data_IF_685390301848
#
_entry.id   IF_685390301848
#
_cell.length_a   1.000
_cell.length_b   1.000
_cell.length_c   1.000
_cell.angle_alpha   90.00
_cell.angle_beta   90.00
_cell.angle_gamma   90.00
#
_symmetry.space_group_name_H-M   'P 1'
#
loop_
_entity.id
_entity.type
_entity.pdbx_description
1 polymer ?
#
# COMPACT_ATOMS: atom_id res chain seq x y z
N UNK A 1 49.29 24.94 -13.15
CA UNK A 1 48.84 24.13 -12.82
C UNK A 1 48.24 23.59 -14.05
N UNK A 2 49.15 23.54 -15.07
CA UNK A 2 49.25 23.07 -16.52
C UNK A 2 49.20 21.19 -17.28
N UNK A 3 50.28 20.74 -16.30
CA UNK A 3 50.34 19.00 -16.30
C UNK A 3 49.74 18.47 -15.84
N UNK A 4 48.44 18.46 -14.89
CA UNK A 4 48.13 17.41 -14.44
C UNK A 4 46.83 16.88 -15.40
N UNK A 5 46.24 17.69 -16.54
CA UNK A 5 45.27 17.31 -17.64
C UNK A 5 45.70 16.59 -18.17
N UNK A 6 46.76 16.21 -18.71
CA UNK A 6 47.28 15.43 -20.18
C UNK A 6 47.60 13.82 -19.47
N UNK A 7 47.33 13.71 -18.02
CA UNK A 7 47.38 12.52 -17.76
C UNK A 7 46.57 11.47 -17.27
N UNK A 8 45.29 12.26 -17.76
CA UNK A 8 43.97 11.76 -17.54
C UNK A 8 43.19 11.10 -18.93
N UNK A 9 43.83 11.87 -19.63
CA UNK A 9 43.32 11.45 -21.47
C UNK A 9 44.17 10.18 -21.81
N UNK A 10 45.36 9.69 -21.00
CA UNK A 10 46.07 8.63 -21.76
C UNK A 10 45.48 6.82 -21.15
N UNK A 11 44.25 7.13 -20.31
CA UNK A 11 44.18 6.13 -19.87
C UNK A 11 43.16 5.42 -20.54
N UNK A 12 42.42 5.83 -21.80
CA UNK A 12 41.29 5.52 -22.29
C UNK A 12 41.48 4.00 -23.29
N UNK A 13 42.96 3.21 -23.25
CA UNK A 13 43.14 2.35 -24.46
C UNK A 13 43.38 1.01 -23.46
N UNK A 14 42.21 0.50 -22.77
CA UNK A 14 42.35 -1.06 -22.50
C UNK A 14 40.75 -1.73 -23.30
N UNK A 15 41.49 -2.06 -24.13
CA UNK A 15 40.39 -3.01 -25.01
C UNK A 15 39.93 -3.88 -23.81
N UNK A 16 38.69 -3.64 -23.18
CA UNK A 16 37.74 -4.57 -22.60
C UNK A 16 36.59 -4.63 -23.46
N UNK A 17 36.12 -6.00 -24.27
CA UNK A 17 34.86 -6.31 -24.93
C UNK A 17 33.88 -5.07 -24.04
N UNK A 18 32.87 -4.55 -25.21
CA UNK A 18 31.27 -4.04 -25.12
C UNK A 18 30.33 -5.34 -24.09
N UNK A 19 30.75 -6.43 -24.50
CA UNK A 19 30.11 -7.94 -24.19
C UNK A 19 29.94 -8.26 -22.77
N UNK A 20 30.64 -7.40 -21.82
CA UNK A 20 30.80 -7.49 -20.39
C UNK A 20 30.15 -6.69 -19.63
N UNK A 21 28.90 -7.33 -19.15
CA UNK A 21 27.96 -7.21 -18.09
C UNK A 21 27.20 -6.17 -18.19
N UNK A 22 26.13 -6.20 -18.75
CA UNK A 22 24.90 -5.03 -18.37
C UNK A 22 24.10 -6.27 -17.53
N UNK A 23 24.55 -7.48 -17.05
CA UNK A 23 23.59 -8.20 -16.03
C UNK A 23 22.92 -8.22 -15.12
N UNK A 24 24.28 -6.68 -14.35
CA UNK A 24 24.27 -6.32 -13.16
C UNK A 24 22.10 -5.40 -13.38
N UNK A 25 21.22 -6.37 -12.92
CA UNK A 25 19.64 -5.91 -12.28
C UNK A 25 19.19 -4.72 -13.37
N UNK A 26 18.62 -5.04 -13.95
CA UNK A 26 17.78 -3.72 -14.86
C UNK A 26 16.69 -4.10 -14.34
N UNK A 27 16.81 -3.19 -13.66
CA UNK A 27 15.55 -2.78 -12.58
C UNK A 27 14.45 -2.12 -13.87
N UNK A 28 13.32 -2.69 -13.45
CA UNK A 28 12.33 -2.58 -14.12
C UNK A 28 11.51 -1.05 -14.44
N UNK A 29 12.48 -0.38 -14.77
CA UNK A 29 12.15 0.69 -15.19
C UNK A 29 10.35 1.22 -15.40
N UNK A 30 9.76 0.41 -16.17
CA UNK A 30 8.63 0.74 -16.40
C UNK A 30 8.16 0.27 -15.50
N UNK A 31 8.00 -0.92 -14.27
CA UNK A 31 6.96 -1.13 -12.97
C UNK A 31 7.14 0.36 -12.35
N UNK A 32 8.58 0.94 -12.06
CA UNK A 32 8.80 1.89 -11.18
C UNK A 32 8.31 3.12 -11.73
N UNK A 33 7.90 3.34 -12.86
CA UNK A 33 6.74 4.81 -13.58
C UNK A 33 5.70 4.20 -13.19
N UNK A 34 5.21 3.23 -13.54
CA UNK A 34 3.76 2.38 -13.31
C UNK A 34 3.67 3.05 -11.59
N UNK A 35 4.13 2.34 -10.89
CA UNK A 35 3.77 3.27 -9.45
C UNK A 35 3.90 4.59 -9.24
N UNK A 36 4.84 5.34 -9.59
CA UNK A 36 4.86 6.70 -9.55
C UNK A 36 3.57 7.31 -10.30
N UNK A 37 3.39 7.04 -11.33
CA UNK A 37 2.56 7.62 -12.22
C UNK A 37 0.89 7.38 -11.30
N UNK A 38 0.76 6.35 -10.42
CA UNK A 38 -0.29 5.56 -9.92
C UNK A 38 -0.59 6.67 -8.72
N UNK A 39 0.51 6.40 -7.86
CA UNK A 39 0.72 7.77 -6.94
C UNK A 39 0.34 8.71 -6.69
N UNK A 40 0.72 9.32 -8.03
CA UNK A 40 0.87 11.00 -8.82
C UNK A 40 -1.18 10.96 -9.03
N UNK A 41 -1.59 9.88 -9.43
CA UNK A 41 -3.35 9.92 -9.48
C UNK A 41 -3.56 9.93 -8.61
N UNK A 42 -3.52 9.03 -7.46
CA UNK A 42 -4.14 8.90 -6.28
C UNK A 42 -3.99 10.37 -5.34
N UNK A 43 -2.83 11.13 -5.83
CA UNK A 43 -2.76 12.34 -5.30
C UNK A 43 -3.46 13.44 -5.42
N UNK A 44 -3.99 12.77 -7.12
CA UNK A 44 -4.97 14.00 -7.62
C UNK A 44 -6.17 13.98 -7.48
N UNK A 45 -6.81 12.41 -7.75
CA UNK A 45 -7.89 11.80 -7.00
C UNK A 45 -8.32 12.50 -5.76
N UNK A 46 -7.47 12.27 -4.71
CA UNK A 46 -7.91 12.61 -3.00
C UNK A 46 -8.18 14.73 -3.19
N UNK A 47 -7.95 14.97 -3.99
CA UNK A 47 -7.43 16.78 -4.33
C UNK A 47 -8.50 16.91 -4.82
N UNK A 48 -8.97 16.52 -5.77
CA UNK A 48 -10.48 16.72 -6.95
C UNK A 48 -11.56 16.30 -6.02
N UNK A 49 -11.48 15.40 -4.83
CA UNK A 49 -12.36 14.52 -4.64
C UNK A 49 -12.71 15.71 -3.57
N UNK A 50 -12.01 16.21 -2.37
CA UNK A 50 -11.67 17.44 -1.61
C UNK A 50 -13.02 18.11 -2.27
N UNK A 51 -12.25 18.59 -3.57
CA UNK A 51 -13.18 20.07 -4.20
C UNK A 51 -14.22 19.81 -5.28
N UNK A 52 -14.92 18.53 -4.87
CA UNK A 52 -15.61 17.83 -5.95
C UNK A 52 -17.05 18.07 -5.66
N UNK A 53 -17.61 18.86 -4.87
CA UNK A 53 -19.03 18.96 -3.73
C UNK A 53 -19.39 18.07 -3.91
N UNK A 54 -19.05 16.76 -3.77
CA UNK A 54 -19.54 15.68 -3.89
C UNK A 54 -19.89 14.77 -2.28
N UNK A 55 -20.89 14.26 -1.67
CA UNK A 55 -20.95 14.02 -0.20
C UNK A 55 -19.78 13.38 0.21
N UNK A 56 -18.43 13.00 -0.12
CA UNK A 56 -17.65 12.31 0.39
C UNK A 56 -16.51 12.73 1.61
N UNK A 57 -16.22 14.05 1.12
CA UNK A 57 -15.37 15.09 1.33
C UNK A 57 -16.14 16.18 1.73
N UNK A 58 -15.53 17.31 2.45
CA UNK A 58 -16.46 18.61 2.41
C UNK A 58 -16.59 18.98 1.37
N UNK A 59 -18.09 19.54 1.75
CA UNK A 59 -19.06 19.98 0.51
C UNK A 59 -18.78 21.51 0.23
N UNK A 60 -17.69 21.61 -0.54
CA UNK A 60 -17.53 22.78 -1.26
C UNK A 60 -18.50 23.71 -2.29
N UNK A 61 -19.31 24.14 -1.89
CA UNK A 61 -20.83 24.86 -2.07
C UNK A 61 -20.07 25.46 -3.45
N UNK A 62 -19.08 26.07 -3.60
CA UNK A 62 -18.78 26.80 -4.87
C UNK A 62 -17.83 26.39 -5.91
N UNK A 63 -17.78 24.27 -5.84
CA UNK A 63 -17.16 23.34 -6.60
C UNK A 63 -17.81 23.84 -8.17
N UNK A 64 -16.51 23.99 -9.09
CA UNK A 64 -16.51 24.20 -10.83
C UNK A 64 -16.73 22.43 -10.85
N UNK A 65 -17.67 22.28 -12.08
CA UNK A 65 -17.91 21.33 -12.50
C UNK A 65 -16.29 20.48 -13.39
N UNK A 66 -15.75 20.97 -13.21
CA UNK A 66 -14.60 20.64 -14.30
C UNK A 66 -13.90 19.21 -13.09
N UNK A 67 -13.70 20.09 -11.56
CA UNK A 67 -12.86 19.64 -10.52
C UNK A 67 -13.97 18.11 -10.52
N UNK A 68 -14.93 18.11 -10.63
CA UNK A 68 -15.47 16.62 -10.77
C UNK A 68 -15.43 16.06 -12.06
N UNK A 69 -15.27 16.62 -13.04
CA UNK A 69 -15.36 15.59 -13.24
C UNK A 69 -14.15 15.25 -13.86
N UNK A 70 -12.50 16.01 -13.19
CA UNK A 70 -11.64 15.43 -12.75
C UNK A 70 -11.71 14.37 -12.42
N UNK A 71 -11.86 14.07 -11.23
CA UNK A 71 -12.30 13.28 -9.84
C UNK A 71 -12.64 12.13 -10.42
N UNK A 72 -13.54 12.25 -11.36
CA UNK A 72 -14.51 11.03 -12.01
C UNK A 72 -13.88 10.36 -13.05
N UNK A 73 -12.76 10.89 -14.00
CA UNK A 73 -11.61 10.03 -14.86
C UNK A 73 -10.70 9.63 -13.51
N UNK A 74 -10.17 10.63 -12.78
CA UNK A 74 -9.30 9.78 -11.54
C UNK A 74 -10.03 8.81 -11.09
N UNK A 75 -11.37 8.34 -10.78
CA UNK A 75 -11.83 7.21 -10.13
C UNK A 75 -11.98 6.11 -11.31
N UNK A 76 -12.42 6.12 -12.12
CA UNK A 76 -11.98 5.39 -13.55
C UNK A 76 -11.87 4.26 -13.82
N UNK A 77 -10.18 4.22 -13.17
CA UNK A 77 -9.19 3.46 -13.44
C UNK A 77 -8.84 2.55 -12.06
N UNK A 78 -8.25 1.31 -12.47
CA UNK A 78 -8.21 0.50 -11.55
C UNK A 78 -6.99 0.51 -10.40
N UNK A 79 -6.46 1.73 -9.87
CA UNK A 79 -5.50 2.35 -9.35
C UNK A 79 -4.74 1.68 -8.24
N UNK A 80 -5.83 1.42 -7.37
CA UNK A 80 -5.43 0.10 -6.04
C UNK A 80 -4.89 -1.18 -6.73
N UNK A 81 -5.93 -1.52 -7.51
CA UNK A 81 -5.58 -3.01 -7.63
C UNK A 81 -4.19 -2.60 -8.65
N UNK A 82 -3.49 -2.08 -9.63
CA UNK A 82 -2.27 -1.65 -10.10
C UNK A 82 -0.87 -1.35 -8.58
N UNK A 83 -1.53 -1.09 -7.85
CA UNK A 83 -0.45 -0.60 -6.93
C UNK A 83 -0.11 -1.95 -6.36
N UNK A 84 -1.54 -2.80 -5.70
CA UNK A 84 -1.40 -4.14 -5.10
C UNK A 84 -0.38 -4.93 -6.05
N UNK A 85 -0.85 -5.12 -7.42
CA UNK A 85 0.17 -5.76 -8.36
C UNK A 85 1.19 -5.52 -8.27
N UNK A 86 2.40 -4.14 -8.32
CA UNK A 86 3.32 -3.50 -8.34
C UNK A 86 3.70 -4.52 -7.29
N UNK A 87 3.40 -3.95 -5.93
CA UNK A 87 4.03 -4.36 -4.78
C UNK A 87 4.27 -5.72 -4.42
N UNK A 88 3.02 -6.70 -4.84
CA UNK A 88 3.66 -7.75 -5.12
C UNK A 88 4.47 -8.79 -5.66
N UNK A 89 4.98 -8.36 -7.04
CA UNK A 89 5.46 -8.45 -8.23
C UNK A 89 6.96 -8.12 -7.23
N UNK A 90 6.90 -6.98 -7.02
CA UNK A 90 8.86 -7.37 -5.50
C UNK A 90 8.89 -7.68 -4.50
N UNK A 91 7.70 -8.40 -4.06
CA UNK A 91 7.99 -8.82 -2.81
C UNK A 91 8.20 -9.95 -2.58
N UNK A 92 8.64 -11.56 -3.39
CA UNK A 92 9.42 -12.11 -3.28
C UNK A 92 10.65 -12.41 -4.14
N UNK A 93 11.15 -11.19 -4.53
CA UNK A 93 12.71 -10.94 -4.86
C UNK A 93 13.28 -10.53 -3.11
N UNK A 94 11.93 -9.60 -2.87
CA UNK A 94 12.62 -8.86 -1.59
C UNK A 94 12.62 -9.87 -0.11
N UNK A 95 11.28 -10.69 -0.38
CA UNK A 95 11.45 -11.80 1.09
C UNK A 95 13.05 -12.80 0.60
N UNK A 96 13.30 -13.37 -0.70
CA UNK A 96 14.56 -14.60 -0.92
C UNK A 96 15.75 -13.52 -0.11
N UNK A 97 15.56 -11.98 0.31
CA UNK A 97 16.92 -11.88 0.78
C UNK A 97 17.22 -11.51 2.27
N UNK A 98 16.12 -11.85 2.73
CA UNK A 98 15.54 -11.01 4.37
C UNK A 98 15.19 -12.76 4.61
N UNK A 99 15.43 -13.08 6.01
CA UNK A 99 14.43 -13.82 7.00
C UNK A 99 12.86 -13.59 7.20
N UNK A 100 12.19 -14.26 7.09
CA UNK A 100 10.88 -14.36 7.48
C UNK A 100 10.69 -13.12 8.66
N UNK A 101 11.11 -13.33 9.67
CA UNK A 101 11.22 -12.17 10.31
C UNK A 101 11.36 -10.86 9.79
N UNK A 102 12.58 -10.61 9.97
CA UNK A 102 13.46 -9.38 8.98
C UNK A 102 11.98 -8.80 7.72
N UNK A 103 11.94 -9.79 7.09
CA UNK A 103 11.18 -9.27 6.04
C UNK A 103 9.84 -8.87 6.55
N UNK A 104 8.71 -9.00 7.16
CA UNK A 104 7.90 -8.32 8.00
C UNK A 104 7.95 -7.55 8.78
N UNK A 105 9.27 -7.24 9.68
CA UNK A 105 9.69 -6.64 10.67
C UNK A 105 10.35 -4.83 9.83
N UNK A 106 10.89 -5.24 8.50
CA UNK A 106 11.22 -4.41 7.61
C UNK A 106 9.58 -3.94 7.15
N UNK A 107 8.86 -4.43 7.14
CA UNK A 107 7.29 -3.87 6.27
C UNK A 107 6.64 -3.47 7.60
N UNK A 108 7.03 -3.46 8.79
CA UNK A 108 6.45 -3.05 9.82
C UNK A 108 6.82 -1.32 9.73
N UNK A 109 8.11 -1.45 9.79
CA UNK A 109 8.90 -0.05 9.54
C UNK A 109 8.70 0.63 9.01
N UNK A 110 8.37 0.09 7.90
CA UNK A 110 8.40 1.20 6.74
C UNK A 110 6.67 1.64 6.22
N UNK A 111 6.05 1.12 6.47
CA UNK A 111 4.84 0.87 6.32
C UNK A 111 4.17 0.91 7.29
N UNK A 112 3.64 -0.11 8.84
CA UNK A 112 3.46 0.35 9.62
C UNK A 112 3.74 1.25 10.49
N UNK A 113 4.94 1.77 10.74
CA UNK A 113 5.27 3.11 11.30
C UNK A 113 4.44 4.69 10.90
N UNK A 114 4.22 4.63 9.46
CA UNK A 114 3.72 5.78 8.74
C UNK A 114 2.09 5.54 8.97
N UNK A 115 1.37 4.36 8.90
CA UNK A 115 0.58 4.09 8.74
C UNK A 115 -0.41 4.59 9.93
N UNK A 116 0.32 4.14 10.90
CA UNK A 116 -0.20 4.53 12.95
C UNK A 116 -0.03 5.77 12.76
N UNK A 117 1.21 6.54 12.92
CA UNK A 117 1.08 8.25 12.50
C UNK A 117 0.32 8.96 11.86
N UNK A 118 0.13 8.67 10.74
CA UNK A 118 -1.17 9.07 9.41
C UNK A 118 -2.52 9.03 10.29
N UNK A 119 -2.61 7.82 11.05
CA UNK A 119 -4.08 6.94 11.63
C UNK A 119 -4.33 7.86 12.76
N UNK A 120 -3.32 8.12 13.64
CA UNK A 120 -3.65 8.36 15.10
C UNK A 120 -3.76 10.01 14.64
N UNK A 121 -3.03 10.76 14.41
CA UNK A 121 -2.48 12.57 14.24
C UNK A 121 -2.95 13.09 12.52
N UNK A 122 -2.89 12.57 11.86
CA UNK A 122 -3.26 13.21 10.45
C UNK A 122 -4.88 12.67 9.75
N UNK A 123 -5.06 11.82 10.76
CA UNK A 123 -6.67 11.21 10.14
C UNK A 123 -7.51 11.98 10.98
N UNK A 124 -7.20 12.22 12.51
CA UNK A 124 -8.14 13.16 13.49
C UNK A 124 -7.68 14.69 12.91
N UNK A 125 -6.42 15.01 12.45
CA UNK A 125 -6.28 16.20 12.03
C UNK A 125 -7.47 17.14 10.80
N UNK A 126 -7.54 16.19 9.68
CA UNK A 126 -8.41 16.31 8.61
C UNK A 126 -9.70 16.77 9.05
N UNK A 127 -10.70 16.22 9.59
CA UNK A 127 -11.80 17.13 10.22
C UNK A 127 -11.84 17.55 10.61
N UNK A 128 -10.84 17.84 11.93
CA UNK A 128 -10.70 18.96 12.94
C UNK A 128 -10.29 20.32 12.08
N UNK A 129 -9.26 20.09 11.30
CA UNK A 129 -9.42 21.51 10.49
C UNK A 129 -10.24 21.63 9.55
N UNK A 130 -11.40 20.78 9.15
CA UNK A 130 -12.49 21.49 8.71
C UNK A 130 -13.45 22.31 9.95
N UNK A 131 -13.44 21.72 11.22
CA UNK A 131 -14.23 22.59 11.93
C UNK A 131 -13.47 24.14 12.19
N UNK A 132 -12.37 24.13 12.18
CA UNK A 132 -11.71 25.02 12.33
C UNK A 132 -11.74 26.38 10.71
N UNK A 133 -12.39 25.89 10.21
CA UNK A 133 -12.34 26.67 8.95
C UNK A 133 -14.18 27.16 9.05
N UNK A 134 -15.18 26.52 9.81
CA UNK A 134 -15.99 26.67 10.25
C UNK A 134 -16.51 27.48 11.84
N UNK A 135 -15.41 27.76 12.19
CA UNK A 135 -15.17 28.54 13.51
C UNK A 135 -15.70 27.73 14.79
N UNK A 136 -15.41 25.98 14.41
CA UNK A 136 -15.66 25.06 15.50
C UNK A 136 -16.98 24.83 15.55
N UNK A 137 -18.09 25.15 14.78
CA UNK A 137 -19.46 24.97 14.78
C UNK A 137 -20.13 23.63 14.52
N UNK A 138 -20.15 23.05 15.59
CA UNK A 138 -20.86 21.91 15.81
C UNK A 138 -19.91 21.10 16.94
N UNK A 139 -18.88 21.77 17.53
CA UNK A 139 -18.13 21.06 18.41
C UNK A 139 -18.44 21.36 19.93
N UNK A 140 -18.40 20.66 21.15
CA UNK A 140 -18.20 21.33 22.57
C UNK A 140 -17.24 22.36 22.98
N UNK A 141 -15.88 22.09 22.37
CA UNK A 141 -14.74 22.60 22.65
C UNK A 141 -13.65 22.87 21.17
N UNK A 142 -13.40 24.14 21.33
CA UNK A 142 -12.18 24.25 19.99
C UNK A 142 -10.87 23.86 19.99
N UNK A 143 -10.58 22.55 21.80
CA UNK A 143 -9.05 21.72 21.92
C UNK A 143 -9.18 20.66 21.30
N UNK A 144 -7.82 20.34 20.15
CA UNK A 144 -7.93 19.35 19.36
C UNK A 144 -8.06 18.01 20.28
N UNK A 145 -7.31 17.84 21.45
CA UNK A 145 -6.99 17.25 22.30
C UNK A 145 -8.25 15.94 22.49
N UNK A 146 -9.33 17.14 22.90
CA UNK A 146 -10.65 16.74 23.10
C UNK A 146 -11.22 16.28 22.12
N UNK A 147 -11.30 16.74 20.84
CA UNK A 147 -11.96 16.57 19.92
C UNK A 147 -11.34 14.89 19.56
N UNK A 148 -9.88 14.71 19.22
CA UNK A 148 -9.11 13.77 19.03
C UNK A 148 -9.46 12.11 20.24
N UNK A 149 -9.20 12.63 21.13
CA UNK A 149 -9.90 11.61 22.07
C UNK A 149 -11.47 10.88 21.84
N UNK A 150 -12.18 11.84 21.92
CA UNK A 150 -13.04 11.58 21.42
C UNK A 150 -13.76 10.79 19.97
N UNK A 151 -13.28 11.51 18.99
CA UNK A 151 -13.35 10.56 18.09
C UNK A 151 -12.49 9.00 18.38
N UNK A 152 -11.15 9.20 19.00
CA UNK A 152 -10.55 7.88 19.21
C UNK A 152 -11.26 6.83 19.64
N UNK A 153 -12.35 7.13 20.68
CA UNK A 153 -12.84 6.69 21.59
C UNK A 153 -14.62 6.24 20.84
N UNK A 154 -14.68 7.00 19.81
CA UNK A 154 -16.13 6.40 18.65
C UNK A 154 -15.77 5.31 17.64
N UNK A 155 -14.19 5.03 17.76
CA UNK A 155 -13.04 3.72 17.33
C UNK A 155 -13.60 2.74 17.45
N UNK A 156 -14.18 3.22 19.04
CA UNK A 156 -14.12 1.36 20.08
C UNK A 156 -15.69 1.20 20.42
N UNK A 157 -16.44 2.09 20.42
CA UNK A 157 -17.81 2.33 20.82
C UNK A 157 -18.92 2.38 19.79
N UNK A 158 -20.03 2.56 20.18
CA UNK A 158 -20.96 2.39 19.11
C UNK A 158 -21.31 4.25 19.11
N UNK A 159 -20.65 4.91 19.46
CA UNK A 159 -20.65 6.51 19.67
C UNK A 159 -19.98 6.91 18.51
N UNK A 160 -21.07 7.58 18.18
CA UNK A 160 -20.99 8.46 16.56
C UNK A 160 -20.28 9.89 16.61
N UNK A 161 -19.16 10.28 16.25
CA UNK A 161 -18.47 11.65 16.31
C UNK A 161 -19.48 12.24 15.50
N UNK A 162 -19.70 13.67 15.88
CA UNK A 162 -20.75 14.35 14.90
C UNK A 162 -19.75 14.95 14.15
N UNK A 163 -19.49 14.43 12.85
CA UNK A 163 -18.13 14.62 11.88
C UNK A 163 -19.14 15.21 10.81
N UNK A 164 -19.23 16.25 10.22
CA UNK A 164 -19.86 17.23 9.79
C UNK A 164 -19.04 16.68 7.97
N UNK A 165 -17.80 16.50 7.97
CA UNK A 165 -17.10 16.82 6.64
C UNK A 165 -16.67 15.00 6.25
N UNK A 166 -17.20 14.10 6.93
CA UNK A 166 -16.32 12.49 6.33
C UNK A 166 -17.80 11.74 6.66
N UNK A 167 -18.35 11.28 5.61
CA UNK A 167 -19.09 9.84 5.34
C UNK A 167 -19.05 9.25 6.29
N UNK A 168 -18.18 8.77 7.17
CA UNK A 168 -18.34 8.14 8.23
C UNK A 168 -17.95 8.95 9.68
N UNK A 169 -18.99 8.63 10.45
CA UNK A 169 -18.49 9.37 11.85
C UNK A 169 -17.96 8.59 13.05
N UNK A 170 -17.36 7.49 12.91
CA UNK A 170 -16.41 6.33 13.30
C UNK A 170 -15.07 6.49 13.15
N UNK A 171 -14.26 6.61 13.78
CA UNK A 171 -13.15 6.71 13.68
C UNK A 171 -12.39 5.24 12.93
N UNK A 172 -11.64 5.50 11.36
CA UNK A 172 -11.16 4.23 10.82
C UNK A 172 -10.15 4.77 10.14
N UNK A 173 -9.69 3.92 9.58
CA UNK A 173 -8.57 4.38 8.80
C UNK A 173 -8.61 5.47 7.60
N UNK A 174 -9.53 5.79 7.16
CA UNK A 174 -9.94 6.73 6.20
C UNK A 174 -8.79 6.77 5.37
N UNK A 175 -8.34 7.20 4.35
CA UNK A 175 -7.47 7.42 3.33
C UNK A 175 -6.23 6.19 3.51
N UNK A 176 -5.99 5.91 4.28
CA UNK A 176 -4.82 4.96 4.71
C UNK A 176 -4.97 3.56 4.60
N UNK A 177 -6.14 3.42 4.66
CA UNK A 177 -6.37 1.87 4.50
C UNK A 177 -5.76 0.79 3.51
N UNK A 178 -4.66 1.46 2.46
CA UNK A 178 -4.06 1.00 1.70
C UNK A 178 -3.54 0.60 2.16
N UNK A 179 -2.26 1.40 3.02
CA UNK A 179 -0.97 1.09 3.73
C UNK A 179 -1.68 -0.40 4.69
N UNK A 180 -2.89 -0.59 5.32
CA UNK A 180 -2.94 -1.50 6.24
C UNK A 180 -2.91 -3.39 5.73
N UNK A 181 -3.99 -3.11 4.62
CA UNK A 181 -4.38 -4.17 3.68
C UNK A 181 -2.67 -4.15 2.50
N UNK A 182 -1.99 -3.18 2.42
CA UNK A 182 -0.43 -3.33 1.33
C UNK A 182 0.10 -4.34 2.72
N UNK A 183 0.35 -3.91 3.66
CA UNK A 183 0.96 -4.94 5.46
C UNK A 183 0.76 -6.34 5.71
N UNK A 184 -0.78 -6.49 5.63
CA UNK A 184 -1.91 -7.30 5.84
C UNK A 184 -1.02 -8.46 4.30
N UNK A 185 -1.30 -7.62 3.13
CA UNK A 185 -0.60 -8.95 2.23
C UNK A 185 0.59 -9.27 2.09
N UNK A 186 1.08 -8.34 2.54
CA UNK A 186 2.76 -8.93 3.24
C UNK A 186 3.07 -9.63 4.17
N UNK A 187 2.26 -9.65 4.98
CA UNK A 187 2.42 -10.63 6.57
C UNK A 187 1.22 -11.88 5.80
N UNK A 188 0.55 -12.02 5.41
CA UNK A 188 -0.24 -13.15 4.61
C UNK A 188 0.82 -13.89 3.85
N UNK A 189 1.38 -12.94 2.57
CA UNK A 189 2.18 -13.38 1.92
C UNK A 189 3.81 -14.18 2.68
N UNK A 190 4.41 -13.58 3.40
CA UNK A 190 5.25 -14.46 4.37
C UNK A 190 5.07 -15.22 5.14
N UNK A 191 3.78 -15.54 5.65
CA UNK A 191 3.07 -16.96 6.62
C UNK A 191 3.00 -17.56 5.25
N UNK A 192 2.03 -17.76 4.52
CA UNK A 192 1.74 -18.42 3.36
C UNK A 192 2.97 -18.98 2.94
N UNK A 193 4.40 -18.66 2.44
CA UNK A 193 5.27 -18.88 1.99
C UNK A 193 6.19 -19.35 2.92
N UNK A 194 6.05 -19.19 4.16
CA UNK A 194 6.38 -20.13 5.35
C UNK A 194 6.17 -21.09 5.21
N UNK A 195 4.67 -21.32 5.31
CA UNK A 195 4.13 -22.67 5.28
C UNK A 195 4.37 -24.02 4.23
N UNK A 196 4.80 -22.91 3.60
CA UNK A 196 4.48 -23.64 2.21
C UNK A 196 6.12 -24.35 1.88
N UNK A 197 6.86 -23.94 2.17
CA UNK A 197 8.38 -24.14 2.59
C UNK A 197 8.59 -24.78 3.40
N UNK A 198 7.62 -25.36 4.66
CA UNK A 198 7.74 -26.27 5.17
C UNK A 198 6.85 -27.48 4.69
N UNK A 199 5.91 -27.38 4.35
CA UNK A 199 5.20 -28.48 3.44
C UNK A 199 5.83 -29.12 2.12
N UNK A 200 6.17 -28.53 1.73
CA UNK A 200 7.12 -28.84 0.45
C UNK A 200 8.02 -29.57 0.32
N UNK A 201 8.96 -29.48 1.41
CA UNK A 201 10.12 -29.86 1.86
C UNK A 201 9.83 -31.95 2.22
N UNK A 202 8.40 -31.83 2.94
CA UNK A 202 8.29 -33.21 3.26
C UNK A 202 7.87 -34.54 2.31
N UNK A 203 8.50 -34.32 1.22
CA UNK A 203 8.28 -34.89 0.01
C UNK A 203 9.26 -35.05 -0.62
N UNK A 204 10.07 -35.35 -0.72
CA UNK A 204 11.48 -35.92 -1.36
C UNK A 204 11.41 -37.16 -1.51
N UNK A 205 10.33 -38.33 -1.92
CA UNK A 205 10.80 -39.27 -1.92
C UNK A 205 12.04 -39.81 -3.05
N UNK A 206 12.99 -40.52 -2.46
CA UNK A 206 14.20 -41.17 -3.13
C UNK A 206 13.61 -41.77 -3.99
N UNK A 207 13.72 -41.73 -5.38
CA UNK A 207 13.73 -42.48 -6.59
C UNK A 207 12.64 -43.67 -6.67
N UNK A 208 11.36 -43.64 -7.03
CA UNK A 208 11.22 -44.75 -8.77
C UNK A 208 9.53 -43.84 -8.95
N UNK A 209 9.61 -43.91 -10.19
CA UNK A 209 8.44 -44.49 -11.29
C UNK A 209 6.78 -43.88 -11.10
N UNK A 210 6.31 -42.52 -11.86
CA UNK A 210 5.24 -42.37 -12.19
C UNK A 210 3.89 -42.10 -11.70
N UNK A 211 3.82 -40.84 -10.92
CA UNK A 211 2.40 -40.63 -11.07
C UNK A 211 1.82 -39.20 -11.64
N UNK A 212 0.65 -39.78 -12.69
CA UNK A 212 0.32 -38.54 -12.89
C UNK A 212 -0.78 -38.12 -12.37
N UNK A 213 -1.70 -38.15 -12.69
CA UNK A 213 -2.83 -36.17 -12.49
C UNK A 213 -3.02 -35.94 -11.37
N UNK A 214 -3.00 -36.89 -9.89
CA UNK A 214 -3.21 -36.80 -8.77
C UNK A 214 -2.39 -35.49 -7.68
N UNK A 215 -1.41 -35.64 -8.23
CA UNK A 215 -0.38 -34.06 -7.91
C UNK A 215 -0.93 -32.80 -8.27
N UNK A 216 -1.29 -32.67 -9.37
CA UNK A 216 -2.33 -31.24 -10.01
C UNK A 216 -3.47 -31.13 -9.24
N UNK A 217 -4.23 -31.97 -9.06
CA UNK A 217 -5.25 -31.90 -7.94
C UNK A 217 -5.21 -31.30 -6.70
N UNK A 218 -4.03 -32.34 -5.94
CA UNK A 218 -3.07 -31.82 -4.98
C UNK A 218 -3.08 -30.36 -5.12
N UNK A 219 -1.90 -29.72 -5.46
CA UNK A 219 -1.57 -28.60 -5.80
C UNK A 219 -2.47 -27.39 -5.72
N UNK A 220 -3.48 -28.19 -6.93
CA UNK A 220 -4.87 -27.04 -7.13
C UNK A 220 -5.98 -26.97 -5.82
N UNK A 221 -6.01 -27.64 -4.87
CA UNK A 221 -6.63 -27.90 -3.91
C UNK A 221 -6.11 -26.88 -2.70
N UNK A 222 -4.61 -26.94 -2.49
CA UNK A 222 -3.57 -26.60 -1.50
C UNK A 222 -3.77 -25.18 -2.21
N UNK A 223 -3.68 -24.22 -3.41
CA UNK A 223 -3.45 -23.28 -3.80
C UNK A 223 -4.68 -22.90 -3.20
N UNK A 224 -6.39 -23.53 -3.82
CA UNK A 224 -7.57 -23.00 -3.22
C UNK A 224 -7.49 -22.91 -2.22
N UNK A 225 -7.73 -23.59 -1.14
CA UNK A 225 -7.61 -23.69 0.54
C UNK A 225 -6.74 -22.19 0.90
N UNK A 226 -5.45 -22.04 0.56
CA UNK A 226 -4.31 -20.89 0.33
C UNK A 226 -5.06 -19.56 0.18
N UNK A 227 -5.76 -19.58 -0.88
CA UNK A 227 -6.48 -18.73 -1.63
C UNK A 227 -7.66 -18.33 -1.14
N UNK A 228 -8.41 -19.12 -0.24
CA UNK A 228 -9.47 -19.06 0.58
C UNK A 228 -9.42 -18.13 2.18
N UNK A 229 -7.75 -18.54 2.29
CA UNK A 229 -7.90 -18.09 3.47
C UNK A 229 -7.59 -16.91 3.52
N UNK A 230 -6.64 -16.54 2.62
CA UNK A 230 -5.98 -14.89 2.24
C UNK A 230 -7.32 -14.50 2.09
N UNK A 231 -8.48 -14.35 1.09
CA UNK A 231 -9.54 -14.24 0.85
C UNK A 231 -10.61 -13.74 2.31
N UNK A 232 -10.73 -14.91 2.91
CA UNK A 232 -11.21 -15.09 4.33
C UNK A 232 -10.50 -13.67 5.51
N UNK A 233 -9.26 -13.85 5.57
CA UNK A 233 -8.82 -12.83 6.12
C UNK A 233 -8.99 -11.24 5.86
N UNK A 234 -8.84 -10.95 4.54
CA UNK A 234 -9.34 -9.88 3.48
C UNK A 234 -10.55 -9.12 3.75
N UNK A 235 -11.39 -10.65 3.97
CA UNK A 235 -13.44 -10.12 4.34
C UNK A 235 -13.62 -9.99 5.66
N UNK A 236 -12.42 -10.25 6.64
CA UNK A 236 -12.71 -10.07 8.21
C UNK A 236 -11.74 -8.49 8.09
N UNK A 237 -10.76 -8.28 7.49
CA UNK A 237 -10.43 -6.83 7.83
C UNK A 237 -11.02 -5.88 7.33
N UNK A 238 -12.13 -6.10 6.70
CA UNK A 238 -12.93 -5.09 5.53
C UNK A 238 -14.28 -4.78 6.23
N UNK A 239 -14.43 -6.11 7.29
CA UNK A 239 -15.84 -5.16 7.83
C UNK A 239 -17.09 -5.62 7.17
N UNK A 240 -17.03 -6.55 5.96
CA UNK A 240 -18.55 -7.00 5.52
C UNK A 240 -18.95 -8.59 6.42
#
# INVERSE_FOLDING_TARGET
MAHSFALFLAATHSHGDPMSAHTGRARLYFLDNVRWIMIARVAVFHVAAGYSALPEYYYETQAGGAIAMVRNIMQALPGMAVLFFVAGYFALPSLKRKSYSGFIAGKLFVLGIPYLLCIFFLGPMMPYLGYYSQSFNGLATDSYWSFWSTMLASGFGTEITPVVFTTNQQFHPMHFWFLSVLLQFFIVFALAHAAWSRWGRKGEPTHDTDTAPTEGKRVAVKTLCVAAVCMAAVSAAIGL
#
